data_IF_685360090307
#
_entry.id   IF_685360090307
#
_cell.length_a   1.000
_cell.length_b   1.000
_cell.length_c   1.000
_cell.angle_alpha   90.00
_cell.angle_beta   90.00
_cell.angle_gamma   90.00
#
_symmetry.space_group_name_H-M   'P 1'
#
loop_
_entity.id
_entity.type
_entity.pdbx_description
1 polymer ?
#
# COMPACT_ATOMS: atom_id res chain seq x y z
N UNK A 1 12.32 8.48 7.44
CA UNK A 1 10.83 9.11 7.40
C UNK A 1 10.09 10.00 8.56
N UNK A 2 9.56 10.48 8.27
CA UNK A 2 8.80 11.23 9.57
C UNK A 2 7.82 10.99 9.40
N UNK A 3 7.09 11.40 10.67
CA UNK A 3 5.34 10.78 10.94
C UNK A 3 4.63 12.16 10.41
N UNK A 4 4.90 13.31 10.39
CA UNK A 4 4.12 14.03 8.88
C UNK A 4 4.59 13.91 7.78
N UNK A 5 5.70 13.32 7.09
CA UNK A 5 5.65 12.22 5.86
C UNK A 5 4.47 11.62 5.99
N UNK A 6 4.34 10.34 6.52
CA UNK A 6 3.82 9.18 6.92
C UNK A 6 2.34 9.21 6.84
N UNK A 7 1.96 10.49 7.39
CA UNK A 7 0.09 11.23 7.30
C UNK A 7 0.32 11.57 5.96
N UNK A 8 0.94 12.32 5.46
CA UNK A 8 0.52 12.73 3.76
C UNK A 8 0.54 11.86 3.18
N UNK A 9 1.52 10.90 2.91
CA UNK A 9 1.15 9.75 2.40
C UNK A 9 -0.10 8.73 2.15
N UNK A 10 -0.34 8.55 3.71
CA UNK A 10 -1.85 8.05 3.94
C UNK A 10 -2.75 8.74 3.65
N UNK A 11 -3.03 10.56 3.77
CA UNK A 11 -4.05 10.80 2.90
C UNK A 11 -4.18 10.60 1.32
N UNK A 12 -2.43 10.33 0.79
CA UNK A 12 -3.07 10.79 -0.70
C UNK A 12 -3.26 9.32 -1.31
N UNK A 13 -3.11 7.94 -0.59
CA UNK A 13 -3.68 6.39 -0.45
C UNK A 13 -4.82 6.54 -0.31
N UNK A 14 -5.96 7.34 0.88
CA UNK A 14 -6.80 7.18 1.13
C UNK A 14 -7.85 8.26 0.61
N UNK A 15 -7.76 9.17 -0.61
CA UNK A 15 -8.06 9.44 -1.74
C UNK A 15 -8.13 8.60 -2.76
N UNK A 16 -7.32 7.53 -2.96
CA UNK A 16 -7.38 6.55 -3.92
C UNK A 16 -8.33 5.53 -3.24
N UNK A 17 -8.30 5.18 -2.18
CA UNK A 17 -9.72 4.29 -1.48
C UNK A 17 -10.60 4.48 -1.84
N UNK A 18 -11.25 6.08 -1.69
CA UNK A 18 -12.32 6.19 -2.12
C UNK A 18 -12.94 5.97 -3.91
N UNK A 19 -11.91 5.47 -4.55
CA UNK A 19 -12.26 5.87 -5.87
C UNK A 19 -13.00 4.79 -5.81
N UNK A 20 -14.39 5.31 -7.28
CA UNK A 20 -15.29 4.27 -8.01
C UNK A 20 -14.30 2.82 -8.72
N UNK A 21 -13.32 2.81 -8.70
CA UNK A 21 -12.39 2.08 -9.74
C UNK A 21 -12.18 1.22 -8.53
N UNK A 22 -12.40 -0.24 -8.66
CA UNK A 22 -11.52 -1.08 -7.62
C UNK A 22 -9.99 -1.44 -7.67
N UNK A 23 -9.46 -1.23 -8.56
CA UNK A 23 -8.09 -0.90 -9.13
C UNK A 23 -7.44 -0.01 -8.13
N UNK A 24 -7.62 1.16 -8.75
CA UNK A 24 -7.24 2.18 -8.13
C UNK A 24 -7.79 2.28 -6.15
N UNK A 25 -8.80 1.58 -5.80
CA UNK A 25 -9.07 1.33 -4.40
C UNK A 25 -8.17 0.21 -3.36
N UNK A 26 -7.73 -0.44 -4.22
CA UNK A 26 -7.34 -1.50 -3.67
C UNK A 26 -5.51 -1.28 -3.36
N UNK A 27 -5.02 -0.52 -4.42
CA UNK A 27 -3.82 0.18 -4.48
C UNK A 27 -3.88 0.82 -3.14
N UNK A 28 -4.72 1.77 -3.05
CA UNK A 28 -4.44 2.54 -1.65
C UNK A 28 -4.81 1.95 -0.56
N UNK A 29 -5.50 1.26 -0.53
CA UNK A 29 -5.18 -0.41 0.34
C UNK A 29 -3.62 -0.75 1.10
N UNK A 30 -3.33 -0.75 -0.21
CA UNK A 30 -2.34 -1.80 -0.14
C UNK A 30 -1.23 -0.73 0.47
N UNK A 31 -0.81 0.30 -0.23
CA UNK A 31 -0.16 0.76 -0.25
C UNK A 31 -0.51 1.59 1.69
N UNK A 32 -1.52 2.19 2.06
CA UNK A 32 -1.84 2.39 3.06
C UNK A 32 -1.01 1.22 4.32
N UNK A 33 -0.93 0.47 4.44
CA UNK A 33 0.01 -1.20 4.88
C UNK A 33 0.73 -1.28 4.56
N UNK A 34 1.35 -1.01 3.48
CA UNK A 34 2.77 -0.97 2.71
C UNK A 34 4.00 0.19 3.78
N UNK A 35 2.88 1.41 3.55
CA UNK A 35 3.90 2.34 4.28
C UNK A 35 3.67 2.58 5.95
N UNK A 36 2.65 1.76 6.42
CA UNK A 36 2.82 1.62 7.69
C UNK A 36 4.08 0.62 8.09
N UNK A 37 4.00 -0.38 7.72
CA UNK A 37 5.13 -1.31 7.25
C UNK A 37 6.51 -0.64 7.84
N UNK A 38 6.36 0.41 6.68
CA UNK A 38 7.80 1.01 6.24
C UNK A 38 8.48 1.72 7.22
N UNK A 39 7.11 2.38 7.61
CA UNK A 39 7.24 3.33 9.07
C UNK A 39 7.56 2.83 10.43
N UNK A 40 6.96 1.37 10.39
CA UNK A 40 7.57 0.97 11.57
C UNK A 40 8.95 -0.27 11.62
N UNK A 41 9.06 -0.42 10.20
CA UNK A 41 10.17 -1.28 10.02
C UNK A 41 11.30 -0.59 9.60
N UNK A 42 11.78 0.71 9.93
CA UNK A 42 13.26 1.26 9.07
C UNK A 42 14.17 0.48 8.89
N UNK A 43 14.53 -0.25 9.18
CA UNK A 43 15.75 -1.18 9.01
C UNK A 43 15.51 -2.45 8.33
N UNK A 44 14.07 -3.04 7.84
CA UNK A 44 13.71 -3.96 7.00
C UNK A 44 14.20 -3.70 5.59
N UNK A 45 14.84 -4.90 5.10
CA UNK A 45 15.99 -4.64 4.06
C UNK A 45 14.96 -5.22 2.97
N UNK A 46 13.68 -5.74 3.38
CA UNK A 46 13.27 -5.90 1.71
C UNK A 46 11.67 -6.10 2.46
N UNK A 47 10.60 -5.73 1.75
CA UNK A 47 9.47 -5.93 1.64
C UNK A 47 9.06 -7.44 1.74
N UNK A 48 7.66 -8.51 2.42
CA UNK A 48 7.53 -9.17 2.33
C UNK A 48 7.79 -10.07 1.18
N UNK A 49 7.13 -11.25 0.69
CA UNK A 49 7.79 -10.80 -0.91
C UNK A 49 5.96 -11.77 -1.68
N UNK A 50 6.19 -11.69 -2.59
CA UNK A 50 4.67 -11.39 -3.33
C UNK A 50 3.95 -12.46 -2.74
N UNK A 51 4.08 -13.90 -2.56
CA UNK A 51 3.11 -14.50 -2.43
C UNK A 51 2.36 -13.91 -0.94
N UNK A 52 3.51 -13.95 0.15
CA UNK A 52 2.89 -13.42 1.40
C UNK A 52 1.92 -11.97 0.92
N UNK A 53 2.32 -11.43 0.22
CA UNK A 53 1.37 -9.67 0.10
C UNK A 53 -0.53 -10.24 -0.59
N UNK A 54 0.00 -11.42 -1.64
CA UNK A 54 -0.97 -12.19 -1.53
C UNK A 54 -2.37 -12.42 -0.83
N UNK A 55 -1.22 -13.20 0.23
CA UNK A 55 -1.94 -13.64 1.03
C UNK A 55 -2.83 -12.73 1.93
N UNK A 56 -2.30 -11.51 2.39
CA UNK A 56 -2.47 -10.59 2.81
C UNK A 56 -3.73 -10.07 2.10
N UNK A 57 -3.56 -9.71 0.68
CA UNK A 57 -4.85 -9.11 0.29
C UNK A 57 -6.09 -9.73 0.43
N UNK A 58 -5.95 -11.27 -0.17
CA UNK A 58 -7.26 -12.35 -0.27
C UNK A 58 -7.49 -12.09 1.61
N UNK A 59 -6.89 -12.50 2.27
CA UNK A 59 -7.70 -12.20 4.20
C UNK A 59 -8.27 -10.82 4.30
N UNK A 60 -8.12 -9.86 3.45
CA UNK A 60 -8.91 -8.37 3.77
C UNK A 60 -9.43 -8.10 2.29
N UNK A 61 -9.97 -9.43 1.94
CA UNK A 61 -11.00 -9.17 0.75
C UNK A 61 -10.82 -8.00 0.03
N UNK A 62 -10.04 -8.50 -0.78
CA UNK A 62 -9.35 -7.60 -1.31
C UNK A 62 -10.10 -7.88 -3.02
N UNK A 63 -10.45 -7.05 -3.80
CA UNK A 63 -11.58 -7.13 -5.21
C UNK A 63 -10.42 -6.87 -6.16
N UNK A 64 -9.13 -6.96 -5.91
CA UNK A 64 -8.02 -6.72 -6.94
C UNK A 64 -6.57 -6.86 -6.40
N UNK A 65 -6.24 -8.57 -6.40
CA UNK A 65 -4.89 -8.46 -5.49
C UNK A 65 -3.76 -8.09 -6.01
N UNK A 66 -3.58 -8.44 -7.46
CA UNK A 66 -2.71 -7.36 -8.29
C UNK A 66 -2.55 -5.66 -7.77
N UNK A 67 -3.51 -5.26 -7.95
CA UNK A 67 -3.54 -3.44 -7.42
C UNK A 67 -3.08 -3.78 -6.24
N UNK A 68 -3.81 -4.16 -5.06
CA UNK A 68 -3.23 -4.47 -3.88
C UNK A 68 -1.73 -4.79 -3.69
N UNK A 69 -1.02 -5.68 -4.30
CA UNK A 69 0.58 -6.01 -4.03
C UNK A 69 1.22 -5.21 -4.21
N UNK A 70 0.84 -4.01 -5.59
CA UNK A 70 1.33 -3.37 -6.04
C UNK A 70 1.83 -2.55 -5.49
N UNK A 71 0.61 -1.44 -4.72
CA UNK A 71 0.40 -0.72 -3.69
C UNK A 71 1.38 -0.78 -1.91
N UNK A 72 1.11 -1.83 -1.79
CA UNK A 72 2.06 -2.74 -0.44
C UNK A 72 3.28 -2.41 -0.77
N UNK A 73 3.94 -3.39 -2.21
CA UNK A 73 5.26 -2.81 -2.43
C UNK A 73 5.30 -1.38 -2.13
N UNK A 74 4.84 -0.40 -2.91
CA UNK A 74 5.96 0.97 -2.99
C UNK A 74 5.29 1.37 -1.64
N UNK A 75 4.27 1.10 -0.77
CA UNK A 75 4.63 1.60 0.36
C UNK A 75 5.61 1.23 1.23
N UNK A 76 5.55 -0.25 1.00
CA UNK A 76 7.02 -1.03 1.93
C UNK A 76 8.29 -0.02 1.18
N UNK A 77 8.63 0.25 0.03
CA UNK A 77 9.78 0.79 -0.68
C UNK A 77 9.40 2.39 0.02
N UNK A 78 8.67 2.93 0.83
CA UNK A 78 8.40 4.30 0.47
C UNK A 78 8.67 5.28 -0.30
N UNK A 79 8.04 4.53 -1.21
CA UNK A 79 7.92 5.68 -2.31
C UNK A 79 6.63 6.44 -2.23
N UNK A 80 6.14 7.42 -3.03
CA UNK A 80 4.83 8.03 -3.35
C UNK A 80 4.18 7.33 -3.69
N UNK A 81 2.47 7.06 -3.97
CA UNK A 81 2.09 6.27 -4.38
C UNK A 81 1.72 6.80 -5.70
N UNK A 82 2.19 5.60 -6.49
CA UNK A 82 1.44 5.67 -7.85
C UNK A 82 -0.14 6.50 -7.93
N UNK A 83 -0.01 7.25 -9.61
CA UNK A 83 -1.17 7.56 -9.80
C UNK A 83 -1.60 6.86 -10.91
N UNK A 84 -2.26 5.27 -10.60
CA UNK A 84 -2.81 4.25 -11.43
C UNK A 84 -4.50 4.76 -12.03
N UNK A 85 -4.97 3.97 -13.32
CA UNK A 85 -5.89 4.54 -13.37
C UNK A 85 -6.90 3.73 -13.04
#
# INVERSE_FOLDING_TARGET
MTYAELENRILLADRMIVSCTPRKAEYGRGYTEGIKYHFNNPQSQSPPDHYTIADIARRNGSRDVHAYARGYRDGCNGLIPDDIP
#
